data_IF_353063524385
#
_entry.id   IF_353063524385
#
_cell.length_a   1.000
_cell.length_b   1.000
_cell.length_c   1.000
_cell.angle_alpha   90.00
_cell.angle_beta   90.00
_cell.angle_gamma   90.00
#
_symmetry.space_group_name_H-M   'P 1'
#
loop_
_entity.id
_entity.type
_entity.pdbx_description
1 polymer ?
#
# COMPACT_ATOMS: atom_id res chain seq x y z
N UNK A 1 11.83 1.26 -40.94
CA UNK A 1 11.06 1.04 -39.87
C UNK A 1 12.18 1.43 -38.61
N UNK A 2 12.09 2.17 -37.83
CA UNK A 2 13.49 2.50 -36.44
C UNK A 2 12.96 1.13 -35.51
N UNK A 3 14.10 0.85 -35.14
CA UNK A 3 14.08 -0.15 -34.10
C UNK A 3 13.36 -0.04 -32.75
N UNK A 4 13.15 1.14 -32.29
CA UNK A 4 12.49 1.91 -31.55
C UNK A 4 10.89 1.86 -31.42
N UNK A 5 10.39 1.73 -32.36
CA UNK A 5 8.35 1.35 -32.47
C UNK A 5 8.98 -0.10 -32.03
N UNK A 6 9.09 -0.79 -32.35
CA UNK A 6 9.46 -2.31 -32.11
C UNK A 6 9.85 -2.63 -30.72
N UNK A 7 10.54 -1.95 -30.07
CA UNK A 7 11.08 -2.07 -28.82
C UNK A 7 9.83 -1.77 -27.44
N UNK A 8 8.59 -0.73 -28.15
CA UNK A 8 7.47 -0.62 -27.38
C UNK A 8 6.62 -2.11 -27.54
N UNK A 9 6.21 -1.99 -28.83
CA UNK A 9 5.65 -3.40 -29.48
C UNK A 9 6.16 -4.83 -28.56
N UNK A 10 7.47 -4.67 -28.64
CA UNK A 10 7.78 -6.23 -27.90
C UNK A 10 7.57 -6.24 -26.27
N UNK A 11 8.03 -4.90 -25.53
CA UNK A 11 6.99 -5.13 -24.57
C UNK A 11 5.39 -5.15 -23.81
N UNK A 12 4.62 -4.62 -24.81
CA UNK A 12 3.23 -4.89 -24.95
C UNK A 12 2.58 -6.04 -25.81
N UNK A 13 3.64 -6.99 -25.80
CA UNK A 13 3.34 -8.13 -27.03
C UNK A 13 1.97 -8.95 -26.65
N UNK A 14 1.90 -9.46 -25.34
CA UNK A 14 0.38 -9.95 -25.20
C UNK A 14 -0.88 -9.03 -25.15
N UNK A 15 -0.63 -7.95 -25.68
CA UNK A 15 -1.16 -6.72 -25.76
C UNK A 15 -1.68 -6.22 -27.33
N UNK A 16 -0.84 -6.98 -28.50
CA UNK A 16 -0.77 -6.52 -29.36
C UNK A 16 -2.20 -7.40 -30.07
N UNK A 17 -2.67 -7.04 -31.15
CA UNK A 17 -3.36 -7.90 -32.33
C UNK A 17 -2.45 -8.80 -32.91
N UNK A 18 -3.35 -10.01 -33.61
CA UNK A 18 -2.48 -11.53 -34.25
C UNK A 18 -1.57 -10.88 -35.08
N UNK A 19 -2.22 -10.08 -36.14
CA UNK A 19 -1.61 -9.27 -37.15
C UNK A 19 -0.64 -8.55 -37.24
N UNK A 20 -0.57 -7.67 -35.63
CA UNK A 20 0.63 -6.64 -35.20
C UNK A 20 1.74 -7.73 -34.61
N UNK A 21 1.81 -9.10 -34.24
CA UNK A 21 2.42 -10.02 -33.47
C UNK A 21 3.24 -10.34 -34.90
N UNK A 22 2.55 -10.95 -35.92
CA UNK A 22 3.08 -11.14 -37.09
C UNK A 22 4.63 -10.72 -37.61
N UNK A 23 4.29 -9.24 -37.55
CA UNK A 23 4.51 -8.24 -38.13
C UNK A 23 6.25 -7.77 -36.85
N UNK A 24 5.72 -8.15 -35.45
CA UNK A 24 7.01 -8.28 -34.74
C UNK A 24 8.01 -9.35 -34.75
N UNK A 25 7.49 -10.63 -34.87
CA UNK A 25 7.87 -12.08 -34.75
C UNK A 25 8.66 -12.25 -36.21
N UNK A 26 8.04 -11.07 -37.71
CA UNK A 26 9.42 -11.47 -38.71
C UNK A 26 10.45 -10.48 -38.61
N UNK A 27 10.52 -9.15 -37.83
CA UNK A 27 11.42 -8.19 -37.49
C UNK A 27 12.30 -8.69 -36.43
N UNK A 28 11.97 -9.60 -35.76
CA UNK A 28 12.89 -10.37 -34.60
C UNK A 28 13.96 -11.58 -35.22
N UNK A 29 13.61 -12.12 -36.33
CA UNK A 29 14.39 -12.68 -37.13
C UNK A 29 15.14 -12.27 -37.91
N UNK A 30 14.97 -10.97 -38.21
CA UNK A 30 15.90 -10.30 -39.00
C UNK A 30 16.50 -8.85 -37.78
N UNK A 31 16.26 -8.80 -36.85
CA UNK A 31 17.27 -7.55 -35.86
C UNK A 31 17.19 -8.38 -34.26
N UNK A 32 18.88 -8.49 -34.52
CA UNK A 32 19.68 -8.96 -33.55
C UNK A 32 19.08 -8.66 -31.79
N UNK A 33 19.48 -7.05 -32.24
CA UNK A 33 18.94 -6.35 -31.47
C UNK A 33 17.71 -6.22 -30.25
N UNK A 34 16.66 -6.08 -31.41
CA UNK A 34 14.76 -6.72 -31.12
C UNK A 34 15.29 -7.88 -30.28
N UNK A 35 16.00 -8.92 -30.73
CA UNK A 35 15.94 -10.31 -30.78
C UNK A 35 16.58 -10.61 -28.80
N UNK A 36 17.42 -9.81 -28.50
CA UNK A 36 17.88 -9.68 -26.92
C UNK A 36 17.18 -8.94 -26.21
N UNK A 37 15.96 -8.46 -26.48
CA UNK A 37 14.70 -7.44 -26.11
C UNK A 37 14.10 -8.75 -26.04
N UNK A 38 13.54 -9.11 -26.51
CA UNK A 38 12.56 -10.47 -26.85
C UNK A 38 13.24 -11.70 -25.59
N UNK A 39 14.44 -11.98 -25.89
CA UNK A 39 14.83 -12.80 -24.87
C UNK A 39 14.58 -12.19 -23.20
N UNK A 40 15.40 -11.47 -23.40
CA UNK A 40 15.00 -10.53 -21.68
C UNK A 40 13.74 -10.48 -21.55
N UNK A 41 12.95 -9.95 -22.16
CA UNK A 41 11.21 -9.90 -22.17
C UNK A 41 10.96 -11.49 -21.45
N UNK A 42 11.14 -12.27 -21.80
CA UNK A 42 10.69 -13.69 -21.96
C UNK A 42 11.66 -13.95 -20.28
N UNK A 43 13.05 -14.19 -20.44
CA UNK A 43 12.99 -14.42 -19.05
C UNK A 43 12.83 -14.16 -18.18
N UNK A 44 12.50 -12.82 -18.09
CA UNK A 44 11.53 -11.03 -16.57
C UNK A 44 9.97 -12.17 -16.76
N UNK A 45 9.38 -12.19 -18.22
CA UNK A 45 7.97 -13.40 -17.92
C UNK A 45 7.83 -14.39 -17.30
N UNK A 46 9.43 -15.31 -17.06
CA UNK A 46 9.27 -16.62 -16.88
C UNK A 46 9.50 -16.21 -15.06
N UNK A 47 10.70 -15.62 -14.96
CA UNK A 47 10.35 -15.09 -13.47
C UNK A 47 9.88 -14.63 -12.63
N UNK A 48 8.89 -13.65 -13.05
CA UNK A 48 7.30 -13.15 -12.67
C UNK A 48 6.46 -14.09 -12.90
N UNK A 49 6.26 -15.11 -13.82
CA UNK A 49 5.22 -16.12 -13.50
C UNK A 49 5.02 -16.86 -12.29
N UNK A 50 6.50 -17.32 -11.20
CA UNK A 50 6.50 -18.04 -10.48
C UNK A 50 6.26 -17.27 -9.33
N UNK A 51 6.03 -16.06 -9.30
CA UNK A 51 5.77 -15.20 -8.66
C UNK A 51 4.48 -15.43 -7.94
N UNK A 52 3.31 -15.63 -9.18
CA UNK A 52 1.92 -15.52 -8.91
C UNK A 52 1.24 -16.47 -7.64
N UNK A 53 1.98 -17.30 -7.86
CA UNK A 53 1.90 -18.82 -6.76
C UNK A 53 2.55 -18.22 -5.37
N UNK A 54 3.14 -17.25 -4.98
CA UNK A 54 3.77 -16.89 -3.73
C UNK A 54 2.67 -16.17 -2.79
N UNK A 55 1.89 -16.94 -1.67
CA UNK A 55 1.42 -15.89 -0.39
C UNK A 55 2.60 -15.25 0.23
N UNK A 56 2.25 -14.07 0.24
CA UNK A 56 3.12 -13.60 1.76
C UNK A 56 2.98 -14.18 2.44
N UNK A 57 4.04 -14.76 2.98
CA UNK A 57 4.26 -15.70 4.42
C UNK A 57 3.32 -15.24 5.69
N UNK A 58 2.70 -15.59 6.28
CA UNK A 58 1.44 -15.24 7.04
C UNK A 58 1.89 -14.57 8.40
N UNK A 59 3.00 -14.59 8.69
CA UNK A 59 4.26 -14.58 9.83
C UNK A 59 4.06 -13.02 10.19
N UNK A 60 3.88 -11.79 9.20
CA UNK A 60 3.25 -10.56 9.44
C UNK A 60 2.03 -9.66 8.92
N UNK A 61 1.45 -10.76 8.36
CA UNK A 61 -0.18 -10.50 8.06
C UNK A 61 -0.73 -9.45 9.11
N UNK A 62 -0.52 -9.79 10.34
CA UNK A 62 -1.40 -8.94 11.63
C UNK A 62 -0.65 -7.88 11.37
N UNK A 63 0.56 -7.79 11.30
CA UNK A 63 1.28 -6.47 11.73
C UNK A 63 1.39 -5.09 10.19
N UNK A 64 1.31 -5.97 9.18
CA UNK A 64 0.70 -5.50 7.71
C UNK A 64 -0.71 -4.30 7.52
N UNK A 65 -1.55 -5.53 8.28
CA UNK A 65 -2.47 -4.54 8.66
C UNK A 65 -3.10 -3.99 9.24
N UNK A 66 -2.17 -4.29 11.30
CA UNK A 66 -2.11 -3.16 12.02
C UNK A 66 -1.66 -1.89 11.65
N UNK A 67 -0.13 -2.04 10.65
CA UNK A 67 0.15 -0.08 10.46
C UNK A 67 -0.87 -0.25 9.19
N UNK A 68 -1.27 -0.35 8.50
CA UNK A 68 -3.00 0.23 7.58
C UNK A 68 -3.63 0.18 8.49
N UNK A 69 -3.80 -0.08 9.14
CA UNK A 69 -5.13 0.37 10.42
C UNK A 69 -4.66 1.25 10.79
N UNK A 70 -3.28 1.43 11.12
CA UNK A 70 -2.97 3.06 11.95
C UNK A 70 -3.02 4.44 11.46
N UNK A 71 -2.52 3.60 9.79
CA UNK A 71 -2.37 4.72 8.81
C UNK A 71 -3.71 5.38 8.09
N UNK A 72 -4.77 4.60 8.44
CA UNK A 72 -6.15 4.68 8.38
C UNK A 72 -6.97 5.09 9.05
N UNK A 73 -7.27 4.64 10.27
CA UNK A 73 -8.14 5.35 11.09
C UNK A 73 -7.44 6.25 12.00
N UNK A 74 -6.26 6.75 11.97
CA UNK A 74 -5.62 7.56 12.53
C UNK A 74 -4.92 8.48 11.52
N UNK A 75 -6.41 9.29 11.02
CA UNK A 75 -5.75 10.45 10.49
C UNK A 75 -5.36 11.56 11.42
N UNK A 76 -3.81 11.95 11.01
CA UNK A 76 -2.64 12.86 11.58
C UNK A 76 -3.84 13.77 12.49
N UNK A 77 -4.20 13.78 13.03
CA UNK A 77 -4.94 15.17 13.58
C UNK A 77 -3.91 15.46 14.55
N UNK A 78 -3.60 16.33 13.76
CA UNK A 78 -2.74 17.57 13.72
C UNK A 78 -3.68 19.05 14.12
N UNK A 79 -3.64 18.31 15.38
CA UNK A 79 -4.21 19.44 16.38
C UNK A 79 -3.63 20.09 17.20
N UNK A 80 -3.20 21.55 16.53
CA UNK A 80 -1.99 22.45 16.49
C UNK A 80 -2.14 22.50 17.99
N UNK A 81 -3.21 22.91 18.92
CA UNK A 81 -3.31 22.95 20.55
C UNK A 81 -3.05 21.88 20.93
N UNK A 82 -2.56 20.77 20.55
CA UNK A 82 -2.18 19.46 21.62
C UNK A 82 -0.37 19.42 21.26
N UNK A 83 0.01 19.68 20.49
CA UNK A 83 1.10 20.10 20.29
C UNK A 83 1.72 21.19 20.88
N UNK A 84 0.70 21.97 21.25
CA UNK A 84 1.17 23.03 22.84
C UNK A 84 1.27 22.38 23.79
N UNK A 85 0.52 21.66 24.33
CA UNK A 85 0.32 20.58 25.38
C UNK A 85 1.20 19.74 25.44
N UNK A 86 1.95 19.85 24.67
CA UNK A 86 3.50 18.70 24.36
C UNK A 86 5.05 19.68 25.73
N UNK A 87 4.83 21.13 25.88
CA UNK A 87 5.38 21.01 26.57
C UNK A 87 6.11 20.58 27.65
N UNK A 88 7.75 20.33 27.91
CA UNK A 88 8.15 19.43 28.97
C UNK A 88 7.64 19.68 30.35
N UNK A 89 6.92 20.53 30.93
CA UNK A 89 6.40 20.88 31.95
C UNK A 89 5.24 19.56 32.86
N UNK A 90 4.42 19.81 31.31
CA UNK A 90 3.44 18.48 31.73
C UNK A 90 3.73 17.25 32.16
N UNK A 91 4.76 16.91 30.81
CA UNK A 91 5.20 15.52 31.11
C UNK A 91 5.92 15.27 32.47
N UNK A 92 6.33 16.31 33.13
CA UNK A 92 7.37 16.19 34.46
C UNK A 92 5.87 16.04 35.13
N UNK A 93 5.02 17.13 35.03
CA UNK A 93 4.36 16.86 36.12
C UNK A 93 3.28 15.49 36.37
N UNK A 94 3.24 15.03 35.30
CA UNK A 94 2.14 13.70 34.86
C UNK A 94 2.84 12.51 35.02
N UNK A 95 4.11 12.48 35.28
CA UNK A 95 5.28 11.28 36.21
C UNK A 95 5.53 11.94 37.17
N UNK A 96 5.28 13.23 38.18
CA UNK A 96 5.28 13.30 39.30
C UNK A 96 3.89 12.94 40.27
N UNK A 97 3.12 13.05 39.52
CA UNK A 97 1.53 12.66 39.60
C UNK A 97 1.79 11.30 39.58
N UNK A 98 2.36 10.59 38.94
CA UNK A 98 2.30 8.99 38.39
C UNK A 98 2.51 8.55 39.57
N UNK A 99 4.39 8.64 40.16
CA UNK A 99 5.40 8.48 41.23
C UNK A 99 4.37 8.71 42.79
N UNK A 100 3.74 9.92 42.63
CA UNK A 100 2.89 9.89 43.95
C UNK A 100 1.52 9.49 44.46
N UNK A 101 1.04 8.30 43.40
CA UNK A 101 -0.01 7.95 43.48
C UNK A 101 0.69 6.27 43.67
N UNK A 102 1.68 5.57 43.15
CA UNK A 102 2.58 4.46 43.46
C UNK A 102 3.01 4.74 44.48
N UNK A 103 3.30 5.47 44.88
CA UNK A 103 4.22 5.45 46.54
C UNK A 103 2.36 5.73 47.38
N UNK A 104 1.32 6.58 47.27
CA UNK A 104 0.25 5.98 47.94
C UNK A 104 -0.51 5.15 48.09
N UNK A 105 -0.64 4.10 46.71
CA UNK A 105 -1.01 3.08 47.13
C UNK A 105 0.30 1.98 47.73
N UNK A 106 1.58 2.05 47.77
CA UNK A 106 1.91 1.42 49.10
C UNK A 106 1.95 1.80 50.55
N UNK A 107 1.80 2.68 50.20
CA UNK A 107 1.84 3.65 51.77
C UNK A 107 0.23 3.60 52.52
N UNK A 108 -1.44 2.71 51.66
CA UNK A 108 -2.27 2.60 52.10
C UNK A 108 -2.12 0.97 52.22
N UNK A 109 -2.23 0.66 53.67
CA UNK A 109 -2.21 -0.64 54.56
C UNK A 109 -3.40 -1.43 53.45
N UNK A 110 -2.95 -2.60 52.95
CA UNK A 110 -4.06 -3.29 52.21
C UNK A 110 -5.27 -4.15 53.06
N UNK A 111 -6.35 -3.21 52.61
CA UNK A 111 -7.61 -3.76 53.18
C UNK A 111 -8.20 -4.83 52.56
N UNK A 112 -8.18 -5.93 53.33
CA UNK A 112 -8.05 -7.42 52.57
C UNK A 112 -9.94 -7.27 51.49
N UNK A 113 -8.80 -7.27 50.02
CA UNK A 113 -9.84 -7.03 48.88
C UNK A 113 -9.74 -8.83 48.82
N UNK A 114 -11.51 -9.24 48.63
CA UNK A 114 -11.94 -10.58 48.37
C UNK A 114 -10.95 -11.04 47.02
N UNK A 115 -10.31 -12.31 46.84
CA UNK A 115 -9.79 -12.41 45.16
C UNK A 115 -11.15 -12.46 44.45
N UNK A 116 -11.69 -11.48 43.79
CA UNK A 116 -12.46 -11.67 42.11
C UNK A 116 -11.12 -12.38 41.50
N UNK A 117 -11.39 -13.36 40.92
CA UNK A 117 -10.95 -14.79 39.67
C UNK A 117 -11.73 -13.79 38.44
N UNK A 118 -10.46 -12.75 37.70
CA UNK A 118 -10.66 -12.69 36.81
C UNK A 118 -10.48 -13.70 35.53
N UNK A 119 -11.45 -14.57 35.15
CA UNK A 119 -11.31 -15.27 34.45
C UNK A 119 -11.64 -14.20 33.02
N UNK A 120 -9.72 -14.56 32.02
CA UNK A 120 -10.15 -13.96 30.83
C UNK A 120 -10.84 -14.72 29.62
N UNK A 121 -11.75 -14.28 30.16
CA UNK A 121 -13.26 -15.09 28.83
C UNK A 121 -12.43 -14.03 27.15
N UNK A 122 -11.85 -15.70 26.79
CA UNK A 122 -11.16 -15.59 25.82
C UNK A 122 -12.22 -15.43 24.61
N UNK A 123 -12.00 -13.64 24.17
CA UNK A 123 -12.67 -13.39 22.46
C UNK A 123 -12.35 -14.54 21.35
N UNK A 124 -13.72 -14.96 21.17
CA UNK A 124 -13.46 -16.37 20.22
C UNK A 124 -14.22 -15.44 19.10
N UNK A 125 -14.77 -14.84 19.12
CA UNK A 125 -15.00 -13.88 17.73
C UNK A 125 -15.10 -12.41 17.92
N UNK A 126 -13.92 -12.31 16.90
CA UNK A 126 -13.81 -10.74 16.15
C UNK A 126 -15.22 -10.91 15.15
N UNK A 127 -16.19 -10.14 15.57
CA UNK A 127 -16.88 -10.05 14.07
C UNK A 127 -16.26 -8.45 13.55
N UNK A 128 -15.36 -9.03 12.23
CA UNK A 128 -15.14 -8.31 11.26
C UNK A 128 -16.35 -7.56 10.45
N UNK A 129 -16.88 -6.29 10.95
CA UNK A 129 -17.25 -5.99 10.12
C UNK A 129 -17.50 -5.55 8.13
N UNK A 130 -17.82 -7.01 7.70
CA UNK A 130 -17.57 -6.92 6.26
C UNK A 130 -18.25 -6.36 4.83
N UNK A 131 -19.10 -5.56 6.23
CA UNK A 131 -20.07 -5.05 5.37
C UNK A 131 -19.27 -3.67 4.71
N UNK A 132 -18.62 -3.15 5.83
CA UNK A 132 -17.44 -1.88 5.48
C UNK A 132 -16.40 -1.98 4.97
N UNK A 133 -16.08 -3.05 4.93
CA UNK A 133 -15.10 -3.30 4.32
C UNK A 133 -15.59 -3.59 2.74
N UNK A 134 -16.18 -4.16 2.12
CA UNK A 134 -16.74 -4.59 0.59
C UNK A 134 -17.30 -2.86 0.62
N UNK A 135 -18.07 -2.10 1.28
CA UNK A 135 -18.42 -0.46 0.58
C UNK A 135 -17.02 0.11 0.36
N UNK A 136 -16.02 -0.05 1.17
CA UNK A 136 -14.51 0.75 0.65
C UNK A 136 -14.25 0.45 -0.49
N UNK A 137 -14.26 -0.96 -0.30
CA UNK A 137 -13.67 -1.91 -2.00
C UNK A 137 -14.30 -1.55 -3.20
N UNK A 138 -16.06 -1.29 -3.25
CA UNK A 138 -16.64 -0.89 -4.12
C UNK A 138 -16.58 0.11 -4.47
N UNK A 139 -16.43 1.15 -3.64
CA UNK A 139 -16.42 2.41 -3.34
C UNK A 139 -14.96 3.14 -3.98
N UNK A 140 -13.46 2.52 -3.74
CA UNK A 140 -12.34 2.04 -4.57
C UNK A 140 -12.44 1.80 -6.01
N UNK A 141 -13.69 0.75 -6.33
CA UNK A 141 -13.36 0.15 -7.58
C UNK A 141 -14.22 1.41 -8.47
N UNK A 142 -15.25 1.79 -7.95
CA UNK A 142 -15.97 3.32 -9.13
C UNK A 142 -14.72 4.18 -8.88
N UNK A 143 -14.00 4.66 -7.86
CA UNK A 143 -13.09 5.75 -8.11
C UNK A 143 -11.95 5.52 -9.33
N UNK A 144 -11.50 3.97 -9.07
CA UNK A 144 -10.31 3.51 -10.08
C UNK A 144 -11.23 2.73 -11.49
N UNK A 145 -12.52 3.46 -11.73
CA UNK A 145 -12.84 2.79 -13.74
C UNK A 145 -12.27 3.65 -14.52
N UNK A 146 -10.91 4.20 -14.14
CA UNK A 146 -10.42 4.65 -15.03
C UNK A 146 -9.48 3.92 -15.09
N UNK A 147 -8.82 2.50 -15.15
CA UNK A 147 -8.10 1.89 -15.82
C UNK A 147 -7.86 2.24 -17.53
N UNK A 148 -7.09 3.00 -17.53
CA UNK A 148 -6.58 3.88 -18.60
C UNK A 148 -5.50 2.36 -19.61
N UNK A 149 -5.84 1.72 -20.39
CA UNK A 149 -4.74 1.11 -21.06
C UNK A 149 -3.81 1.86 -21.33
N UNK A 150 -3.07 1.39 -21.23
CA UNK A 150 -1.78 2.11 -21.38
C UNK A 150 -1.50 2.61 -22.80
N UNK A 151 -2.20 1.74 -23.82
CA UNK A 151 -2.10 1.66 -25.06
C UNK A 151 -2.65 2.68 -25.24
N UNK A 152 -4.37 3.22 -24.62
CA UNK A 152 -4.95 4.44 -25.61
C UNK A 152 -4.52 5.73 -24.71
N UNK A 153 -3.33 5.32 -23.68
CA UNK A 153 -2.78 6.47 -22.70
C UNK A 153 -1.27 6.71 -24.17
N UNK A 154 -1.10 6.30 -24.79
CA UNK A 154 -0.04 6.54 -25.50
C UNK A 154 -0.76 7.13 -27.15
N UNK A 155 -1.60 6.44 -27.36
CA UNK A 155 -2.08 6.53 -28.61
C UNK A 155 -3.16 8.31 -28.59
N UNK A 156 -3.36 8.39 -27.28
CA UNK A 156 -4.40 9.74 -27.04
C UNK A 156 -3.47 10.84 -26.67
N UNK A 157 -2.29 10.70 -26.35
CA UNK A 157 -1.35 12.00 -25.82
C UNK A 157 -2.06 12.77 -24.09
N UNK A 158 -3.00 12.58 -23.78
CA UNK A 158 -3.47 13.27 -22.88
C UNK A 158 -2.60 12.95 -21.31
N UNK A 159 -2.61 11.75 -21.41
CA UNK A 159 -1.79 11.04 -20.19
C UNK A 159 -0.71 11.97 -19.90
N UNK A 160 0.41 12.31 -20.75
CA UNK A 160 1.68 12.95 -20.74
C UNK A 160 1.23 14.75 -19.53
N UNK A 161 0.01 15.40 -19.73
CA UNK A 161 -0.31 16.61 -18.95
C UNK A 161 -0.35 16.61 -18.15
N UNK A 162 -1.39 15.55 -17.47
CA UNK A 162 -1.74 14.94 -16.02
C UNK A 162 -0.31 14.49 -15.03
N UNK A 163 0.58 13.81 -15.66
CA UNK A 163 1.62 14.05 -14.99
C UNK A 163 2.53 14.80 -14.92
N UNK A 164 2.54 15.91 -15.72
CA UNK A 164 3.55 17.09 -16.07
C UNK A 164 2.40 18.42 -14.74
N UNK A 165 1.78 18.26 -14.63
CA UNK A 165 0.63 18.91 -14.08
C UNK A 165 0.81 18.51 -11.82
N UNK A 166 1.09 17.15 -11.79
CA UNK A 166 1.34 17.17 -10.78
C UNK A 166 2.86 16.97 -10.27
N UNK A 167 3.94 17.40 -11.21
CA UNK A 167 5.40 17.88 -11.21
C UNK A 167 4.97 19.12 -10.27
N UNK A 168 4.47 20.22 -10.86
CA UNK A 168 4.67 21.30 -10.63
C UNK A 168 4.03 21.74 -9.21
N UNK A 169 2.77 20.68 -8.70
CA UNK A 169 2.20 20.77 -7.12
C UNK A 169 3.43 20.15 -6.23
N UNK A 170 4.05 19.59 -6.76
CA UNK A 170 5.58 18.96 -5.58
C UNK A 170 6.62 20.33 -5.48
N UNK A 171 6.76 21.07 -6.40
CA UNK A 171 7.70 21.83 -6.73
C UNK A 171 7.44 23.70 -5.91
N UNK A 172 6.58 22.92 -5.57
CA UNK A 172 5.60 24.57 -5.16
C UNK A 172 5.16 24.20 -3.78
N UNK A 173 5.64 22.99 -2.66
CA UNK A 173 5.70 23.08 -1.31
C UNK A 173 7.11 23.45 -0.61
#
# INVERSE_FOLDING_TARGET
>A
MRCENFEEQIWLYDELSVSQRQVVDEHLKHCADCEKIWQARTQLRLTTRDWKGVTPAPENSAQLTHKIMAQIVVPSMNIPWLDAINTTWLRYAMASLSTLFVVAFFYTPPKNLPHQHLQASGVRDVNLNTSAFLKVKIENRKSRQQTFSLLACIENRECVQSIAKKKKYYESR
#
